data_IF_732533907491
#
_entry.id   IF_732533907491
#
_cell.length_a   1.000
_cell.length_b   1.000
_cell.length_c   1.000
_cell.angle_alpha   90.00
_cell.angle_beta   90.00
_cell.angle_gamma   90.00
#
_symmetry.space_group_name_H-M   'P 1'
#
loop_
_entity.id
_entity.type
_entity.pdbx_description
1 polymer ?
#
# COMPACT_ATOMS: atom_id res chain seq x y z
N UNK A 1 30.80 4.08 -47.50
CA UNK A 1 31.00 3.42 -46.13
C UNK A 1 29.53 3.59 -45.56
N UNK A 2 28.26 3.28 -45.61
CA UNK A 2 27.22 3.61 -45.25
C UNK A 2 26.88 3.29 -43.96
N UNK A 3 26.16 3.79 -43.23
CA UNK A 3 26.07 3.49 -41.68
C UNK A 3 24.35 3.17 -41.52
N UNK A 4 24.00 2.06 -41.77
CA UNK A 4 22.45 1.81 -41.28
C UNK A 4 21.54 2.16 -40.32
N UNK A 5 21.16 2.86 -40.29
CA UNK A 5 19.91 3.48 -39.03
C UNK A 5 19.52 1.89 -38.25
N UNK A 6 20.20 1.55 -36.93
CA UNK A 6 18.95 0.60 -36.20
C UNK A 6 17.79 1.82 -36.07
N UNK A 7 16.86 1.10 -36.18
CA UNK A 7 15.45 1.27 -35.48
C UNK A 7 15.76 0.50 -34.15
N UNK A 8 15.36 1.20 -33.22
CA UNK A 8 15.47 0.85 -31.82
C UNK A 8 14.20 0.99 -31.19
N UNK A 9 13.72 -0.32 -30.95
CA UNK A 9 12.50 0.08 -30.09
C UNK A 9 12.84 0.46 -28.96
N UNK A 10 12.31 1.81 -28.49
CA UNK A 10 12.66 2.18 -27.52
C UNK A 10 12.08 1.49 -26.14
N UNK A 11 13.13 1.49 -25.13
CA UNK A 11 12.74 -0.01 -23.83
C UNK A 11 11.66 0.28 -23.55
N UNK A 12 10.82 -1.05 -24.05
CA UNK A 12 10.13 -1.44 -23.03
C UNK A 12 9.70 -0.81 -21.81
N UNK A 13 8.22 0.01 -21.95
CA UNK A 13 7.90 0.33 -20.40
C UNK A 13 7.38 -1.09 -19.65
N UNK A 14 8.87 -1.19 -19.06
CA UNK A 14 8.77 -1.52 -17.71
C UNK A 14 6.98 -1.74 -17.05
N UNK A 15 6.35 -2.60 -17.49
CA UNK A 15 5.05 -2.29 -16.54
C UNK A 15 5.88 -4.17 -15.37
N UNK A 16 5.63 -3.19 -14.65
CA UNK A 16 6.15 -3.82 -13.33
C UNK A 16 4.69 -4.63 -13.26
N UNK A 17 4.50 -5.69 -13.15
CA UNK A 17 3.34 -6.51 -13.44
C UNK A 17 3.78 -7.29 -11.14
N UNK A 18 3.30 -6.18 -10.79
CA UNK A 18 3.54 -6.18 -9.43
C UNK A 18 2.29 -7.15 -8.87
N UNK A 19 3.15 -8.38 -8.46
CA UNK A 19 2.42 -9.29 -7.66
C UNK A 19 1.54 -9.04 -6.56
N UNK A 20 0.47 -8.97 -6.79
CA UNK A 20 -0.25 -8.79 -5.52
C UNK A 20 0.13 -8.90 -4.23
N UNK A 21 0.67 -8.58 -2.99
CA UNK A 21 1.37 -8.94 -1.79
C UNK A 21 0.54 -9.70 -1.22
N UNK A 22 0.93 -10.89 -1.16
CA UNK A 22 0.06 -12.43 -0.72
C UNK A 22 0.73 -12.20 0.63
N UNK A 23 -0.17 -11.85 2.05
CA UNK A 23 0.00 -11.46 3.39
C UNK A 23 -0.59 -12.24 4.38
N UNK A 24 0.21 -13.04 5.04
CA UNK A 24 -0.69 -14.16 5.62
C UNK A 24 -1.54 -13.39 7.21
N UNK A 25 -2.88 -14.32 7.25
CA UNK A 25 -3.89 -13.94 8.08
C UNK A 25 -3.38 -13.34 9.67
N UNK A 26 -3.82 -12.36 9.99
CA UNK A 26 -2.75 -11.72 11.47
C UNK A 26 -1.72 -11.40 11.80
N UNK A 27 -0.80 -11.81 10.04
CA UNK A 27 0.60 -10.83 10.65
C UNK A 27 0.49 -9.28 10.56
N UNK A 28 1.81 -9.07 10.85
CA UNK A 28 1.72 -7.43 10.89
C UNK A 28 2.97 -6.97 10.11
N UNK A 29 2.86 -5.73 9.41
CA UNK A 29 3.33 -5.32 8.05
C UNK A 29 3.44 -4.14 8.05
N UNK A 30 4.54 -3.13 7.86
CA UNK A 30 4.83 -2.16 7.38
C UNK A 30 4.50 -1.11 6.08
N UNK A 31 3.63 -0.83 5.47
CA UNK A 31 3.38 0.09 4.38
C UNK A 31 4.08 1.05 4.80
N UNK A 32 5.14 1.21 3.35
CA UNK A 32 6.28 2.39 3.35
C UNK A 32 5.03 3.09 2.21
N UNK A 33 4.68 4.76 2.29
CA UNK A 33 4.25 5.15 1.43
C UNK A 33 4.92 6.57 1.25
N UNK A 34 5.51 6.78 0.21
CA UNK A 34 6.42 8.24 -0.19
C UNK A 34 4.99 9.23 -0.22
N UNK A 35 5.29 10.34 0.68
CA UNK A 35 4.64 11.56 1.04
C UNK A 35 5.04 12.49 0.94
N UNK A 36 4.55 13.56 0.21
CA UNK A 36 4.93 15.17 0.15
C UNK A 36 3.74 16.03 0.33
N UNK A 37 4.26 16.82 1.44
CA UNK A 37 3.73 17.61 2.05
C UNK A 37 4.06 19.06 1.92
N UNK A 38 3.39 20.07 1.56
CA UNK A 38 4.18 21.37 1.60
C UNK A 38 3.70 22.68 2.20
N UNK A 39 3.94 23.50 3.18
CA UNK A 39 5.05 23.64 2.96
C UNK A 39 6.00 22.94 4.32
N UNK A 40 7.19 22.65 4.48
CA UNK A 40 7.66 22.08 5.38
C UNK A 40 7.19 22.38 6.90
N UNK A 41 7.61 21.80 8.18
CA UNK A 41 6.63 21.78 9.03
C UNK A 41 5.82 22.09 10.28
N UNK A 42 4.69 20.86 8.74
CA UNK A 42 3.39 20.78 9.20
C UNK A 42 3.37 19.59 10.03
N UNK A 43 2.47 19.83 10.81
CA UNK A 43 2.01 18.28 11.75
C UNK A 43 0.89 17.72 11.08
N UNK A 44 1.20 16.40 10.70
CA UNK A 44 0.57 15.80 9.56
C UNK A 44 0.10 14.27 10.83
N UNK A 45 -0.72 14.15 9.82
CA UNK A 45 -1.66 12.58 10.59
C UNK A 45 -1.85 11.84 9.13
N UNK A 46 -1.01 10.91 9.22
CA UNK A 46 -1.71 9.55 7.98
C UNK A 46 -2.21 8.43 8.60
N UNK A 47 -3.47 7.66 8.25
CA UNK A 47 -4.07 6.94 8.49
C UNK A 47 -4.32 5.78 7.40
N UNK A 48 -3.37 4.92 7.22
CA UNK A 48 -3.67 3.46 6.48
C UNK A 48 -4.34 2.43 7.19
N UNK A 49 -5.57 2.26 5.89
CA UNK A 49 -6.54 1.49 6.59
C UNK A 49 -7.03 0.53 4.94
N UNK A 50 -6.96 -0.86 5.66
CA UNK A 50 -7.82 -2.29 4.22
C UNK A 50 -9.21 -2.12 4.47
N UNK A 51 -9.46 -2.35 3.01
CA UNK A 51 -10.96 -2.36 3.11
C UNK A 51 -11.50 -3.42 2.05
N UNK A 52 -12.47 -4.06 2.01
CA UNK A 52 -13.16 -4.90 0.97
C UNK A 52 -14.41 -4.20 0.31
N UNK A 53 -14.95 -3.85 1.26
CA UNK A 53 -15.91 -2.88 0.45
C UNK A 53 -16.45 -1.20 0.44
N UNK A 54 -15.27 -0.78 0.51
CA UNK A 54 -14.92 1.30 0.30
C UNK A 54 -15.70 1.56 1.86
N UNK A 55 -16.05 0.94 2.47
CA UNK A 55 -17.14 1.98 3.83
C UNK A 55 -16.30 1.24 5.16
N UNK A 56 -15.89 -0.37 5.01
CA UNK A 56 -15.71 -0.39 6.56
C UNK A 56 -14.04 -0.92 6.79
N UNK A 57 -13.10 -0.23 8.03
CA UNK A 57 -11.98 -0.52 8.17
C UNK A 57 -11.84 -1.86 8.40
N UNK A 58 -11.25 -3.23 7.65
CA UNK A 58 -11.46 -4.00 8.13
C UNK A 58 -9.73 -4.07 8.74
N UNK A 59 -8.94 -3.56 8.19
CA UNK A 59 -7.53 -3.67 9.30
C UNK A 59 -7.45 -1.69 9.21
N UNK A 60 -6.60 -1.16 10.26
CA UNK A 60 -5.79 0.06 10.06
C UNK A 60 -4.68 0.13 10.89
N UNK A 61 -3.79 1.35 10.05
CA UNK A 61 -2.17 1.34 10.92
C UNK A 61 -2.37 2.01 12.09
N UNK A 62 -4.01 2.50 12.56
CA UNK A 62 -3.96 3.90 13.36
C UNK A 62 -3.38 4.97 12.59
N UNK A 63 -3.62 6.19 13.47
CA UNK A 63 -3.48 7.53 13.14
C UNK A 63 -1.68 7.82 13.34
N UNK A 64 -0.99 7.86 12.67
CA UNK A 64 0.40 8.24 12.37
C UNK A 64 0.59 9.68 12.44
N UNK A 65 1.42 9.65 13.57
CA UNK A 65 1.82 11.35 13.18
C UNK A 65 3.23 11.74 12.59
N UNK A 66 3.07 12.18 11.60
CA UNK A 66 4.21 12.50 11.09
C UNK A 66 4.98 14.31 10.85
N UNK A 67 6.06 14.72 11.27
CA UNK A 67 5.96 16.41 10.82
C UNK A 67 6.73 16.31 8.82
N UNK A 68 5.97 17.59 8.34
CA UNK A 68 6.14 17.70 6.96
C UNK A 68 7.71 18.47 6.45
N UNK A 69 7.95 17.22 5.54
CA UNK A 69 9.46 17.90 5.23
C UNK A 69 9.32 19.37 3.76
N UNK A 70 8.05 19.60 3.51
CA UNK A 70 8.25 20.43 2.27
C UNK A 70 8.64 19.51 0.88
N UNK A 71 9.29 18.15 1.26
CA UNK A 71 9.32 17.56 -0.05
C UNK A 71 9.04 16.00 0.24
N UNK A 72 9.46 15.08 -0.64
CA UNK A 72 8.84 13.71 -0.47
C UNK A 72 9.61 13.19 0.46
N UNK A 73 8.74 12.74 1.64
CA UNK A 73 9.41 11.68 2.53
C UNK A 73 8.87 10.21 2.95
N UNK A 74 9.53 9.07 2.88
CA UNK A 74 8.64 7.87 2.92
C UNK A 74 8.13 7.53 5.01
N UNK A 75 7.13 7.47 4.74
CA UNK A 75 6.11 7.21 5.96
C UNK A 75 6.24 5.83 6.88
N UNK A 76 6.13 5.24 7.53
CA UNK A 76 5.81 3.82 7.75
C UNK A 76 4.99 3.42 8.21
N UNK A 77 3.31 2.73 8.07
CA UNK A 77 2.39 2.27 8.78
C UNK A 77 2.10 0.78 8.78
N UNK A 78 2.72 0.82 10.57
CA UNK A 78 2.22 -0.52 10.73
C UNK A 78 0.95 -1.22 10.78
N UNK A 79 0.50 -2.33 9.95
CA UNK A 79 -0.85 -2.55 9.61
C UNK A 79 -0.90 -4.09 10.11
N UNK A 80 -1.79 -4.57 10.98
CA UNK A 80 -1.66 -5.94 10.77
C UNK A 80 -3.39 -6.61 10.05
N UNK A 81 -2.57 -7.50 9.47
CA UNK A 81 -3.75 -7.90 8.08
C UNK A 81 -4.77 -8.54 9.18
N UNK A 82 -5.96 -8.48 8.42
CA UNK A 82 -7.34 -8.96 8.91
C UNK A 82 -7.24 -10.68 8.94
N UNK A 83 -8.03 -11.03 10.26
CA UNK A 83 -7.89 -12.74 10.33
C UNK A 83 -9.10 -13.30 9.18
N UNK A 84 -9.77 -12.70 8.39
CA UNK A 84 -9.97 -13.07 7.62
C UNK A 84 -9.42 -12.96 5.55
N UNK A 85 -9.92 -14.46 5.48
CA UNK A 85 -9.34 -14.59 3.96
C UNK A 85 -9.68 -13.51 3.06
N UNK A 86 -8.95 -12.78 1.96
CA UNK A 86 -10.09 -12.11 1.05
C UNK A 86 -9.31 -11.27 0.56
N UNK A 87 -9.38 -10.48 -0.85
CA UNK A 87 -9.01 -8.88 -1.13
C UNK A 87 -9.34 -7.62 -0.62
N UNK A 88 -8.29 -6.99 -0.48
CA UNK A 88 -8.01 -5.89 0.54
C UNK A 88 -7.61 -4.48 -0.56
N UNK A 89 -8.73 -3.57 -0.77
CA UNK A 89 -8.30 -2.34 -1.28
C UNK A 89 -7.58 -1.47 -0.25
N UNK A 90 -6.44 -0.64 -0.23
CA UNK A 90 -5.40 -0.31 0.15
C UNK A 90 -5.66 1.27 -0.01
N UNK A 91 -6.30 2.13 1.47
CA UNK A 91 -6.56 3.36 1.31
C UNK A 91 -5.29 3.91 2.55
N UNK A 92 -4.81 5.41 2.10
CA UNK A 92 -3.99 6.05 2.85
C UNK A 92 -4.76 7.20 2.61
N UNK A 93 -5.42 7.65 3.82
CA UNK A 93 -5.93 9.08 4.20
C UNK A 93 -4.73 10.38 5.00
N UNK A 94 -4.46 11.54 4.59
CA UNK A 94 -3.58 12.31 5.27
C UNK A 94 -4.34 13.34 5.83
N UNK A 95 -4.14 13.94 7.17
CA UNK A 95 -4.53 15.11 7.73
C UNK A 95 -3.62 16.08 7.98
N UNK A 96 -3.99 17.49 8.36
CA UNK A 96 -3.00 18.44 8.69
C UNK A 96 -4.16 19.30 9.91
N UNK A 97 -4.18 19.08 11.32
CA UNK A 97 -5.07 19.93 11.98
C UNK A 97 -6.16 19.62 11.92
N UNK A 98 -6.59 17.92 12.16
CA UNK A 98 -7.70 17.22 11.49
C UNK A 98 -8.39 17.89 10.43
N UNK A 99 -8.00 18.40 9.29
CA UNK A 99 -8.83 18.72 7.97
C UNK A 99 -7.67 17.40 7.34
N UNK A 100 -8.30 16.53 6.45
CA UNK A 100 -8.18 15.62 4.92
C UNK A 100 -7.43 16.66 4.21
N UNK A 101 -6.22 16.23 4.02
CA UNK A 101 -5.77 17.34 2.72
C UNK A 101 -5.67 16.05 1.78
N UNK A 102 -4.82 14.93 1.60
CA UNK A 102 -5.17 14.10 0.36
C UNK A 102 -5.72 12.95 0.81
N UNK A 103 -6.16 11.98 0.35
CA UNK A 103 -6.99 10.60 -0.31
C UNK A 103 -6.00 9.89 -1.05
N UNK A 104 -5.15 8.73 -0.55
CA UNK A 104 -4.98 7.85 -2.01
C UNK A 104 -5.27 6.68 -1.98
N UNK A 105 -6.05 5.88 -2.78
CA UNK A 105 -6.53 4.65 -3.19
C UNK A 105 -4.87 3.99 -3.91
N UNK A 106 -4.34 2.88 -3.64
CA UNK A 106 -3.67 1.95 -4.05
C UNK A 106 -4.85 1.27 -5.30
N UNK A 107 -3.76 1.30 -6.55
CA UNK A 107 -4.23 0.28 -7.96
C UNK A 107 -3.98 -1.22 -7.50
N UNK A 108 -3.40 -1.36 -6.42
CA UNK A 108 -2.83 -2.46 -6.61
C UNK A 108 -3.92 -3.32 -4.71
N UNK A 109 -4.15 -4.69 -4.91
CA UNK A 109 -4.65 -5.26 -4.27
C UNK A 109 -3.62 -5.65 -3.06
N UNK A 110 -4.12 -6.35 -1.52
CA UNK A 110 -3.36 -6.98 -0.87
C UNK A 110 -4.31 -8.51 -0.45
N UNK A 111 -3.66 -9.39 -1.14
CA UNK A 111 -4.30 -11.10 -0.72
C UNK A 111 -4.41 -11.50 0.17
N UNK A 112 -5.25 -12.06 1.02
CA UNK A 112 -4.80 -12.67 2.50
C UNK A 112 -5.33 -14.26 2.06
N UNK A 113 -4.40 -14.96 2.06
CA UNK A 113 -5.00 -16.59 1.75
C UNK A 113 -5.45 -17.27 3.02
N UNK A 114 -6.78 -17.73 2.37
CA UNK A 114 -7.39 -18.86 3.36
C UNK A 114 -6.20 -20.32 3.00
N UNK A 115 -6.12 -20.82 3.68
CA UNK A 115 -5.68 -22.36 4.06
C UNK A 115 -6.47 -22.75 5.06
N UNK A 116 -6.96 -23.96 4.26
CA UNK A 116 -7.73 -25.09 5.79
C UNK A 116 -6.88 -26.35 5.26
N UNK A 117 -6.72 -27.46 6.38
CA UNK A 117 -5.71 -28.22 6.01
C UNK A 117 -6.74 -29.27 6.43
N UNK A 118 -7.03 -30.45 6.17
CA UNK A 118 -8.26 -31.48 6.03
C UNK A 118 -7.36 -32.73 7.13
N UNK A 119 -7.87 -33.00 7.47
CA UNK A 119 -7.14 -34.76 8.39
C UNK A 119 -6.42 -35.09 7.71
N UNK A 120 -5.11 -35.31 8.58
CA UNK A 120 -3.93 -36.28 7.08
C UNK A 120 -4.48 -37.93 8.38
N UNK A 121 -5.27 -38.42 7.39
CA UNK A 121 -5.18 -40.26 7.64
C UNK A 121 -4.11 -40.88 6.78
N UNK A 122 -3.77 -41.71 8.01
CA UNK A 122 -2.31 -42.74 7.64
C UNK A 122 -3.67 -44.36 7.54
N UNK A 123 -3.21 -44.83 6.55
CA UNK A 123 -3.50 -46.55 6.34
C UNK A 123 -2.15 -47.34 7.00
#
# INVERSE_FOLDING_TARGET
MDFKKISGKGPARISVESIDPLLAKGSSHAAVAPITVSPAGLSCKGELWLTTNGTTKNATSGMVSFTSTGAQQSVRFPVTMPSAAGEFSVYLDIYTDSLLIGSYIATESVVCPGVEIGIITWE
#
